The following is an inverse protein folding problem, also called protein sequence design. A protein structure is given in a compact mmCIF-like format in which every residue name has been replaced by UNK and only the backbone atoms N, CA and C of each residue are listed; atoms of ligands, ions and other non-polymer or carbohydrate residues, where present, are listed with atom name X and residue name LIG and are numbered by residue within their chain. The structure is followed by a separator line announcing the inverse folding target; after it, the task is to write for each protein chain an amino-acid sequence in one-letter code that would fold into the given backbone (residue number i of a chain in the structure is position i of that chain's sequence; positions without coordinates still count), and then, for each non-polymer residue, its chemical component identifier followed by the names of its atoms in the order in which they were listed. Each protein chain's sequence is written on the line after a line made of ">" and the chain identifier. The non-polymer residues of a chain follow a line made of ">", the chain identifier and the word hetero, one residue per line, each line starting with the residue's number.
data_IF_850366042573
#
_entry.id   IF_850366042573
#
_cell.length_a   1.000
_cell.length_b   1.000
_cell.length_c   1.000
_cell.angle_alpha   90.00
_cell.angle_beta   90.00
_cell.angle_gamma   90.00
#
_symmetry.space_group_name_H-M   'P 1'
#
loop_
_entity.id
_entity.type
_entity.pdbx_description
1 polymer ?
#
# COMPACT_ATOMS: atom_id res chain seq x y z
N UNK A 1 2.05 -9.16 2.94
CA UNK A 1 0.83 -9.30 4.07
C UNK A 1 1.83 -9.63 4.94
N UNK A 2 1.99 -8.86 6.24
CA UNK A 2 2.92 -9.07 7.32
C UNK A 2 3.26 -10.50 7.80
N UNK A 3 4.46 -10.64 7.62
CA UNK A 3 5.48 -12.01 7.52
C UNK A 3 6.14 -11.81 9.01
N UNK A 4 6.29 -10.72 9.55
CA UNK A 4 7.35 -10.83 10.64
C UNK A 4 7.52 -11.20 11.76
N UNK A 5 5.51 -11.23 12.23
CA UNK A 5 5.04 -11.14 13.72
C UNK A 5 5.10 -12.65 14.35
N UNK A 6 5.37 -13.59 13.20
CA UNK A 6 4.80 -15.18 13.75
C UNK A 6 6.24 -15.98 14.18
N UNK A 7 7.30 -15.28 12.79
CA UNK A 7 8.35 -15.98 13.26
C UNK A 7 9.01 -15.33 15.26
N UNK A 8 8.67 -14.27 15.64
CA UNK A 8 9.24 -13.81 16.76
C UNK A 8 8.35 -14.30 17.64
N UNK A 9 7.33 -14.90 17.72
CA UNK A 9 6.37 -15.33 19.15
C UNK A 9 6.90 -16.82 18.90
N UNK A 10 6.85 -17.76 17.93
CA UNK A 10 7.41 -19.29 18.12
C UNK A 10 8.96 -19.02 18.77
N UNK A 11 9.41 -17.97 18.55
CA UNK A 11 10.78 -18.07 19.47
C UNK A 11 10.58 -17.83 20.31
N UNK A 12 9.54 -17.20 21.09
CA UNK A 12 9.78 -16.70 22.88
C UNK A 12 9.03 -17.83 23.66
N UNK A 13 8.34 -19.03 22.87
CA UNK A 13 7.32 -19.79 23.44
C UNK A 13 8.05 -21.11 23.39
N UNK A 14 9.51 -21.65 22.24
CA UNK A 14 9.94 -22.70 22.31
C UNK A 14 8.90 -23.59 21.70
N UNK A 15 8.59 -23.00 20.59
CA UNK A 15 7.72 -23.76 19.99
C UNK A 15 8.78 -24.66 18.85
N UNK A 16 8.52 -25.67 18.36
CA UNK A 16 9.96 -26.38 17.53
C UNK A 16 9.30 -25.93 16.22
N UNK A 17 9.82 -25.30 15.46
CA UNK A 17 9.72 -25.07 14.00
C UNK A 17 10.20 -25.87 13.24
N UNK A 18 9.73 -27.05 13.11
CA UNK A 18 9.76 -28.01 12.05
C UNK A 18 8.53 -29.32 11.88
N UNK A 19 8.41 -28.91 10.24
CA UNK A 19 7.71 -30.22 9.49
C UNK A 19 7.27 -29.74 8.80
N UNK A 20 7.86 -30.15 7.40
CA UNK A 20 7.99 -29.90 6.10
C UNK A 20 7.42 -31.18 5.27
N UNK A 21 6.10 -31.19 5.19
CA UNK A 21 5.77 -32.31 3.93
C UNK A 21 6.07 -32.04 2.72
N UNK A 22 6.61 -32.81 1.94
CA UNK A 22 6.93 -32.81 0.94
C UNK A 22 5.83 -33.68 -0.38
N UNK A 23 5.82 -32.68 -1.14
CA UNK A 23 4.70 -33.78 -1.93
C UNK A 23 6.02 -34.74 -2.91
N UNK A 24 5.22 -35.80 -3.22
CA UNK A 24 5.81 -36.39 -4.54
C UNK A 24 6.12 -36.36 -5.31
N UNK A 25 6.86 -36.50 -6.62
CA UNK A 25 7.01 -36.30 -7.75
C UNK A 25 6.24 -37.08 -8.21
N UNK A 26 5.26 -37.03 -9.61
CA UNK A 26 4.92 -37.99 -10.46
C UNK A 26 5.68 -37.84 -11.69
N UNK A 27 6.51 -38.31 -12.50
CA UNK A 27 6.92 -38.42 -13.75
C UNK A 27 5.27 -39.30 -14.31
N UNK A 28 5.58 -38.37 -15.86
CA UNK A 28 4.83 -38.83 -16.92
C UNK A 28 5.09 -38.42 -18.36
N UNK A 29 5.85 -39.08 -19.24
CA UNK A 29 6.41 -38.65 -20.35
C UNK A 29 5.57 -39.15 -21.52
N UNK A 30 5.66 -38.43 -22.43
CA UNK A 30 4.92 -38.67 -23.97
C UNK A 30 4.20 -37.79 -24.27
N UNK A 31 4.13 -36.67 -25.89
CA UNK A 31 4.84 -37.62 -26.84
C UNK A 31 5.26 -36.33 -27.69
N UNK A 32 6.17 -37.02 -28.47
CA UNK A 32 6.34 -35.94 -29.99
C UNK A 32 5.41 -35.28 -31.44
N UNK A 33 5.37 -34.61 -31.65
CA UNK A 33 5.85 -34.49 -32.91
C UNK A 33 5.26 -32.83 -33.63
N UNK A 34 5.33 -31.84 -34.09
CA UNK A 34 6.53 -31.85 -35.45
C UNK A 34 6.31 -30.67 -36.66
N UNK A 35 6.98 -30.01 -37.16
CA UNK A 35 7.27 -29.41 -38.18
C UNK A 35 6.77 -27.83 -38.17
N UNK A 36 6.96 -27.04 -38.32
CA UNK A 36 7.42 -26.49 -39.92
C UNK A 36 6.65 -25.18 -39.68
N UNK A 37 7.42 -24.16 -40.61
CA UNK A 37 6.79 -23.41 -41.16
C UNK A 37 7.45 -21.46 -41.18
N UNK A 38 8.85 -21.57 -41.82
CA UNK A 38 9.16 -20.13 -41.42
C UNK A 38 8.67 -19.39 -42.64
N UNK A 39 8.18 -18.05 -42.74
CA UNK A 39 7.17 -17.45 -43.74
C UNK A 39 7.78 -15.58 -43.33
N UNK A 40 8.76 -15.26 -44.24
CA UNK A 40 9.08 -13.82 -44.78
C UNK A 40 8.43 -12.87 -44.58
N UNK A 41 9.27 -11.69 -43.67
CA UNK A 41 8.90 -10.01 -44.38
C UNK A 41 8.82 -9.77 -45.64
N UNK A 42 8.08 -9.06 -45.30
CA UNK A 42 8.58 -8.20 -46.56
C UNK A 42 8.63 -6.48 -46.58
N UNK A 43 9.83 -5.68 -46.76
CA UNK A 43 9.92 -4.71 -46.36
C UNK A 43 9.56 -3.97 -47.90
N UNK A 44 8.66 -2.82 -48.32
CA UNK A 44 8.13 -1.76 -48.91
C UNK A 44 8.40 -0.32 -48.50
N UNK A 45 9.47 -0.01 -49.17
CA UNK A 45 10.16 1.68 -49.15
C UNK A 45 9.20 2.63 -50.14
N UNK A 46 9.24 3.72 -49.40
CA UNK A 46 9.34 5.18 -49.53
C UNK A 46 9.40 5.76 -51.00
N UNK A 47 8.42 6.65 -50.99
CA UNK A 47 9.02 7.78 -52.31
C UNK A 47 7.84 9.38 -51.73
N UNK A 48 9.02 10.44 -51.68
CA UNK A 48 8.46 11.62 -51.48
C UNK A 48 8.09 12.11 -52.72
N UNK A 49 7.64 13.01 -53.20
CA UNK A 49 7.46 14.29 -53.94
C UNK A 49 8.26 14.80 -55.21
N UNK A 50 7.92 16.32 -55.79
CA UNK A 50 7.40 17.30 -55.91
C UNK A 50 6.67 18.10 -56.96
N UNK A 51 5.95 19.25 -56.58
CA UNK A 51 5.90 20.08 -57.32
C UNK A 51 4.40 20.42 -58.28
N UNK A 52 3.93 21.49 -57.26
CA UNK A 52 3.56 22.86 -58.06
C UNK A 52 2.46 23.07 -59.21
N UNK A 53 1.69 23.76 -59.11
CA UNK A 53 1.71 25.00 -59.65
C UNK A 53 0.29 26.30 -60.28
N UNK A 54 0.22 26.69 -59.63
CA UNK A 54 -1.13 27.76 -59.47
C UNK A 54 -1.40 27.95 -60.72
N UNK A 55 -3.18 28.62 -60.25
CA UNK A 55 -4.22 29.97 -61.27
C UNK A 55 -4.51 30.57 -60.12
N UNK A 56 -4.41 31.82 -60.34
CA UNK A 56 -5.00 32.53 -59.89
C UNK A 56 -6.22 33.33 -60.32
N UNK A 57 -7.28 34.09 -60.08
CA UNK A 57 -7.63 35.36 -60.45
C UNK A 57 -8.60 36.01 -59.22
N UNK A 58 -8.32 37.14 -58.92
CA UNK A 58 -8.22 38.90 -58.85
C UNK A 58 -9.55 38.80 -58.92
N UNK A 59 -10.23 39.61 -57.76
CA UNK A 59 -9.62 41.25 -57.42
C UNK A 59 -10.77 41.35 -55.86
N UNK A 60 -9.92 42.43 -54.94
CA UNK A 60 -10.09 43.77 -55.71
C UNK A 60 -10.06 44.26 -53.99
N UNK A 61 -8.94 45.06 -53.39
CA UNK A 61 -9.04 46.83 -53.45
C UNK A 61 -7.88 47.23 -52.82
N UNK A 62 -7.45 48.49 -53.41
CA UNK A 62 -6.75 50.05 -52.94
C UNK A 62 -6.42 49.99 -51.23
N UNK A 63 -5.17 49.98 -51.24
CA UNK A 63 -4.19 50.84 -50.60
C UNK A 63 -4.86 51.58 -49.15
N UNK A 64 -4.73 50.99 -47.92
CA UNK A 64 -4.19 52.81 -47.15
C UNK A 64 -2.83 52.17 -45.99
N UNK A 65 -2.38 52.71 -46.06
CA UNK A 65 -0.89 53.01 -44.83
C UNK A 65 -1.37 53.01 -43.35
N UNK A 66 -1.35 51.84 -42.96
CA UNK A 66 -1.27 51.98 -41.37
C UNK A 66 -0.54 51.39 -40.34
N UNK A 67 0.15 52.04 -39.73
CA UNK A 67 1.10 51.70 -38.47
C UNK A 67 0.37 50.80 -37.97
N UNK A 68 0.94 49.56 -38.18
CA UNK A 68 0.21 48.88 -36.65
C UNK A 68 1.41 48.43 -35.75
N UNK A 69 1.32 49.10 -35.14
CA UNK A 69 2.57 48.91 -33.19
C UNK A 69 1.97 47.68 -32.85
N UNK A 70 2.41 46.29 -32.98
CA UNK A 70 2.01 45.06 -32.66
C UNK A 70 2.14 45.55 -30.87
N UNK A 71 0.89 45.38 -29.93
CA UNK A 71 0.67 44.84 -28.65
C UNK A 71 0.83 43.57 -28.68
N UNK A 72 2.54 43.17 -28.34
CA UNK A 72 2.32 41.99 -27.51
C UNK A 72 1.80 41.89 -26.30
N UNK A 73 0.40 41.84 -25.98
CA UNK A 73 -0.16 41.68 -24.91
C UNK A 73 0.27 39.71 -24.70
N UNK A 74 1.24 39.90 -23.31
CA UNK A 74 1.63 38.59 -22.81
C UNK A 74 0.68 38.50 -22.16
N UNK A 75 -0.08 37.35 -22.43
CA UNK A 75 -1.26 36.98 -21.47
C UNK A 75 -0.18 36.05 -20.72
N UNK A 76 0.37 36.08 -19.35
CA UNK A 76 1.16 35.41 -18.53
C UNK A 76 -0.52 34.27 -17.91
N UNK A 77 -0.26 33.10 -18.97
CA UNK A 77 -1.08 32.44 -17.75
C UNK A 77 -0.25 31.96 -16.87
N UNK A 78 -1.26 32.08 -15.68
CA UNK A 78 -0.73 32.23 -14.59
C UNK A 78 -0.89 30.28 -14.04
N UNK A 79 0.61 29.45 -13.86
CA UNK A 79 0.60 28.73 -13.67
C UNK A 79 -1.01 28.76 -12.43
N UNK A 80 -1.74 27.48 -12.06
CA UNK A 80 -1.84 27.39 -10.91
C UNK A 80 -1.47 27.38 -9.95
N UNK A 81 -1.81 27.79 -8.87
CA UNK A 81 -1.21 28.43 -7.53
C UNK A 81 -1.00 27.09 -7.27
N UNK A 82 0.08 26.35 -6.84
CA UNK A 82 0.02 25.08 -5.84
C UNK A 82 -0.86 25.01 -5.22
N UNK A 83 -1.90 24.48 -5.32
CA UNK A 83 -3.10 24.09 -3.86
C UNK A 83 -2.54 23.84 -2.72
N UNK A 84 -3.14 25.17 -1.84
CA UNK A 84 -2.30 24.80 -0.52
C UNK A 84 -2.81 23.57 -0.13
N UNK A 85 -1.77 22.56 -0.21
CA UNK A 85 -2.20 21.58 0.17
C UNK A 85 -3.43 21.41 1.48
N UNK A 86 -4.32 20.42 1.14
CA UNK A 86 -5.80 20.51 2.29
C UNK A 86 -4.53 19.97 3.38
N UNK A 87 -4.89 19.91 4.45
CA UNK A 87 -4.79 19.25 5.73
C UNK A 87 -4.43 18.07 5.33
N UNK A 88 -3.28 17.05 5.40
CA UNK A 88 -3.69 15.96 5.88
C UNK A 88 -4.85 15.19 6.67
N UNK A 89 -4.71 14.28 6.17
CA UNK A 89 -6.37 13.91 6.53
C UNK A 89 -6.03 13.35 8.42
N UNK A 90 -6.68 13.58 9.36
CA UNK A 90 -6.37 12.76 10.84
C UNK A 90 -7.19 11.84 11.23
N UNK A 91 -6.72 10.57 11.11
CA UNK A 91 -7.71 9.83 11.34
C UNK A 91 -8.41 9.83 13.12
N UNK A 92 -9.10 9.09 13.33
CA UNK A 92 -9.71 9.37 14.80
C UNK A 92 -10.00 7.98 15.09
N UNK A 93 -10.00 7.75 16.56
CA UNK A 93 -10.47 6.91 17.05
C UNK A 93 -11.60 6.16 17.10
N UNK A 94 -12.54 6.90 16.34
CA UNK A 94 -13.84 6.01 16.06
C UNK A 94 -14.30 5.55 14.96
N UNK A 95 -13.08 6.02 14.51
CA UNK A 95 -12.69 5.23 12.85
C UNK A 95 -13.19 3.35 12.73
N UNK A 96 -13.70 3.10 12.09
CA UNK A 96 -14.09 1.61 11.54
C UNK A 96 -13.37 1.10 10.12
N UNK A 97 -12.12 0.55 10.24
CA UNK A 97 -10.67 -0.27 9.60
C UNK A 97 -11.27 -1.56 9.00
N UNK A 98 -11.25 -1.41 7.66
CA UNK A 98 -11.63 -2.47 6.86
C UNK A 98 -10.03 -3.10 6.16
N UNK A 99 -9.17 -3.54 6.64
CA UNK A 99 -8.01 -4.05 5.94
C UNK A 99 -8.20 -5.51 4.76
N UNK A 100 -7.96 -5.08 3.66
CA UNK A 100 -8.28 -5.72 2.70
C UNK A 100 -7.12 -5.67 1.80
N UNK A 101 -6.25 -6.19 1.71
CA UNK A 101 -4.92 -6.43 0.63
C UNK A 101 -4.98 -7.09 0.01
N UNK A 102 -6.02 -8.20 -0.11
CA UNK A 102 -6.56 -9.43 -1.23
C UNK A 102 -7.82 -8.43 -2.16
N UNK A 103 -7.33 -8.08 -3.12
CA UNK A 103 -8.45 -7.40 -3.94
C UNK A 103 -8.84 -8.75 -4.43
N UNK A 104 -10.63 -8.48 -4.92
CA UNK A 104 -11.16 -9.42 -5.67
C UNK A 104 -10.67 -9.19 -7.50
N UNK A 105 -11.01 -10.46 -7.92
CA UNK A 105 -10.59 -10.40 -9.39
C UNK A 105 -11.82 -9.71 -9.99
N UNK A 106 -13.15 -9.98 -9.68
CA UNK A 106 -14.41 -9.54 -9.95
C UNK A 106 -15.76 -9.60 -8.94
N UNK A 107 -16.10 -8.62 -8.93
CA UNK A 107 -17.46 -9.01 -8.42
C UNK A 107 -18.65 -7.66 -8.22
N UNK A 108 -19.79 -7.85 -8.00
CA UNK A 108 -21.05 -6.96 -7.70
C UNK A 108 -20.55 -6.00 -6.47
N UNK A 109 -20.45 -4.78 -6.76
CA UNK A 109 -20.31 -4.12 -5.29
C UNK A 109 -18.84 -3.68 -5.24
N UNK A 110 -18.25 -4.04 -5.70
CA UNK A 110 -16.26 -3.82 -6.02
C UNK A 110 -16.04 -2.84 -7.05
N UNK A 111 -14.94 -2.11 -6.16
CA UNK A 111 -14.09 -1.29 -7.16
C UNK A 111 -12.22 -1.54 -7.01
N UNK A 112 -11.72 -1.81 -7.99
CA UNK A 112 -9.98 -2.05 -7.98
C UNK A 112 -10.33 -3.39 -6.93
N UNK A 113 -10.93 -3.95 -7.47
CA UNK A 113 -11.28 -5.23 -6.37
C UNK A 113 -11.72 -5.34 -4.71
N UNK A 114 -11.83 -4.05 -4.42
CA UNK A 114 -12.13 -3.76 -3.07
C UNK A 114 -13.61 -3.35 -2.78
N UNK A 115 -14.02 -4.27 -2.00
CA UNK A 115 -15.32 -4.37 -1.56
C UNK A 115 -15.87 -3.00 -1.03
N UNK A 116 -17.01 -2.28 -1.59
CA UNK A 116 -17.08 -0.98 -0.94
C UNK A 116 -18.32 -1.37 0.03
N UNK A 117 -18.37 -0.34 0.97
CA UNK A 117 -19.61 -0.33 1.95
C UNK A 117 -19.98 -1.75 2.09
N UNK A 118 -19.05 -2.63 2.54
CA UNK A 118 -19.45 -4.01 3.98
C UNK A 118 -20.20 -3.52 4.63
N UNK A 119 -21.25 -4.32 5.06
CA UNK A 119 -22.26 -4.59 6.57
C UNK A 119 -21.60 -5.30 7.20
N UNK A 120 -21.82 -5.10 8.38
CA UNK A 120 -20.29 -5.55 9.57
C UNK A 120 -22.03 -5.64 10.16
N UNK A 121 -21.76 -6.52 11.44
CA UNK A 121 -22.22 -6.27 12.57
C UNK A 121 -21.49 -6.54 13.99
N UNK A 122 -21.24 -5.42 14.75
CA UNK A 122 -20.51 -5.37 15.51
C UNK A 122 -20.44 -6.25 16.85
N UNK A 123 -19.24 -6.77 17.24
CA UNK A 123 -19.23 -8.03 18.03
C UNK A 123 -20.05 -7.96 19.36
N UNK A 124 -19.83 -6.84 19.70
CA UNK A 124 -20.34 -6.79 21.28
C UNK A 124 -21.78 -5.93 21.11
N UNK A 125 -22.03 -6.49 20.10
CA UNK A 125 -24.09 -5.69 19.77
C UNK A 125 -23.69 -4.44 19.46
N UNK A 126 -25.21 -3.51 19.51
CA UNK A 126 -25.31 -2.53 18.53
C UNK A 126 -26.00 -2.58 17.20
N UNK A 127 -26.01 -1.74 16.18
CA UNK A 127 -26.72 -1.69 15.08
C UNK A 127 -26.41 -2.75 14.41
N UNK A 128 -27.77 -3.39 13.49
CA UNK A 128 -27.27 -4.28 12.63
C UNK A 128 -26.26 -4.34 11.45
N UNK A 129 -25.96 -3.19 11.56
CA UNK A 129 -24.87 -2.90 10.51
C UNK A 129 -24.17 -1.49 10.40
N UNK A 130 -23.11 -2.04 10.40
CA UNK A 130 -21.87 -0.47 10.86
C UNK A 130 -21.13 -0.77 8.90
N UNK A 131 -20.60 0.18 8.77
CA UNK A 131 -20.04 0.32 7.76
C UNK A 131 -18.35 0.71 7.74
N UNK A 132 -17.22 0.18 7.33
CA UNK A 132 -15.58 0.95 7.36
C UNK A 132 -16.29 2.51 7.05
N UNK A 133 -15.21 3.61 7.83
CA UNK A 133 -14.52 4.63 7.72
C UNK A 133 -13.67 4.84 7.25
N UNK A 134 -12.99 3.63 7.27
CA UNK A 134 -11.31 4.00 6.37
C UNK A 134 -10.94 2.40 5.67
N UNK A 135 -10.42 2.39 4.74
CA UNK A 135 -10.06 1.53 4.24
C UNK A 135 -8.70 1.16 3.85
N UNK A 136 -7.98 0.66 4.19
CA UNK A 136 -6.59 -0.20 4.26
C UNK A 136 -6.66 -1.37 3.03
N UNK A 137 -5.74 -0.46 2.05
CA UNK A 137 -5.72 -1.58 0.89
C UNK A 137 -4.23 -1.52 -0.34
N UNK A 138 -4.11 -2.29 -0.44
CA UNK A 138 -2.86 -2.58 -1.27
C UNK A 138 -2.64 -1.21 -2.31
N UNK A 139 -1.58 -0.67 -2.36
CA UNK A 139 -1.20 0.59 -3.40
C UNK A 139 -1.79 0.03 -4.67
N UNK A 140 -1.48 -1.05 -5.28
CA UNK A 140 -1.86 -1.81 -6.64
C UNK A 140 -3.09 -2.52 -6.54
N UNK A 141 -3.68 -2.46 -7.69
CA UNK A 141 -5.21 -3.24 -7.87
C UNK A 141 -4.59 -4.45 -7.91
N UNK A 142 -5.81 -5.34 -8.76
CA UNK A 142 -6.06 -6.96 -8.82
C UNK A 142 -5.14 -7.30 -9.60
N UNK A 143 -4.14 -6.49 -10.53
CA UNK A 143 -3.31 -7.02 -11.25
C UNK A 143 -1.95 -6.87 -11.06
N UNK A 144 -1.73 -6.60 -9.54
CA UNK A 144 -0.74 -6.36 -8.50
C UNK A 144 0.45 -5.40 -9.06
N UNK A 145 -0.31 -4.43 -10.41
CA UNK A 145 1.34 -3.35 -11.06
C UNK A 145 0.42 -2.13 -11.19
N UNK A 146 -0.66 -2.02 -11.19
CA UNK A 146 -1.25 -0.56 -11.41
C UNK A 146 -1.80 0.14 -10.05
N UNK A 147 -1.67 1.35 -9.65
CA UNK A 147 -1.86 2.10 -8.44
C UNK A 147 -3.58 2.11 -8.65
N UNK A 148 -4.21 1.98 -7.86
CA UNK A 148 -5.81 1.62 -7.26
C UNK A 148 -6.14 2.67 -7.20
N UNK A 149 -6.25 3.82 -8.21
CA UNK A 149 -7.14 5.42 -8.03
C UNK A 149 -8.66 4.53 -7.98
N UNK A 150 -9.72 3.48 -8.68
CA UNK A 150 -10.36 3.20 -8.92
C UNK A 150 -10.97 2.60 -7.37
N UNK A 151 -10.61 2.20 -6.35
CA UNK A 151 -10.67 1.82 -5.56
C UNK A 151 -10.97 3.19 -4.95
N UNK A 152 -9.53 3.65 -4.76
CA UNK A 152 -9.87 5.30 -3.80
C UNK A 152 -10.85 6.24 -4.30
N UNK A 153 -11.24 6.19 -4.96
CA UNK A 153 -12.46 7.22 -5.94
C UNK A 153 -13.62 6.36 -5.38
N UNK A 154 -14.20 5.01 -5.32
CA UNK A 154 -14.94 4.32 -4.68
C UNK A 154 -14.95 4.50 -3.27
N UNK A 155 -13.81 4.57 -2.91
CA UNK A 155 -14.02 4.78 -1.26
C UNK A 155 -14.37 5.80 -0.99
N UNK A 156 -13.60 7.02 -1.30
CA UNK A 156 -14.06 8.68 -1.20
C UNK A 156 -15.91 8.71 -1.29
N UNK A 157 -16.24 8.12 -2.69
CA UNK A 157 -17.47 8.30 -3.28
C UNK A 157 -18.15 7.69 -1.74
N UNK A 158 -18.27 7.03 -1.05
CA UNK A 158 -19.12 6.82 0.10
C UNK A 158 -18.94 7.44 1.29
N UNK A 159 -18.28 8.44 1.52
CA UNK A 159 -17.60 9.38 2.55
C UNK A 159 -15.93 9.01 3.10
N UNK A 160 -15.87 7.59 2.99
CA UNK A 160 -14.59 6.81 3.82
C UNK A 160 -13.21 7.26 3.17
N UNK A 161 -12.40 7.11 3.89
CA UNK A 161 -10.77 7.45 3.93
C UNK A 161 -9.68 6.04 3.08
N UNK A 162 -9.05 6.32 2.09
CA UNK A 162 -8.25 5.27 1.74
C UNK A 162 -6.62 5.28 2.49
N UNK A 163 -6.08 4.21 2.84
CA UNK A 163 -4.52 4.26 3.57
C UNK A 163 -4.24 3.20 2.75
N UNK A 164 -2.99 3.68 2.30
CA UNK A 164 -2.39 2.83 1.04
C UNK A 164 -1.19 1.89 1.65
N UNK A 165 -1.05 0.62 1.52
CA UNK A 165 -0.48 -0.24 2.11
C UNK A 165 0.69 -0.22 1.18
N UNK A 166 1.93 0.09 2.10
CA UNK A 166 3.60 -0.15 1.32
C UNK A 166 4.21 -1.00 2.16
N UNK A 167 4.67 -1.88 1.53
CA UNK A 167 5.90 -2.66 2.40
C UNK A 167 7.49 -2.00 2.33
N UNK A 168 7.86 -1.48 3.40
CA UNK A 168 9.26 -0.78 3.19
C UNK A 168 9.88 -1.40 4.16
N UNK A 169 10.05 -2.72 4.35
CA UNK A 169 10.63 -3.68 5.18
C UNK A 169 11.23 -4.94 4.54
N UNK A 170 10.40 -5.06 3.77
CA UNK A 170 11.03 -5.97 2.69
C UNK A 170 10.46 -5.94 1.16
N UNK A 171 11.68 -7.03 0.43
CA UNK A 171 11.26 -6.86 -0.75
C UNK A 171 10.50 -8.29 -1.22
N UNK A 172 9.29 -7.45 -1.91
CA UNK A 172 8.65 -8.66 -2.58
C UNK A 172 8.50 -8.60 -4.01
N UNK A 173 9.00 -10.01 -4.79
CA UNK A 173 9.45 -10.49 -5.98
C UNK A 173 8.03 -10.20 -7.56
N UNK A 174 7.03 -9.72 -6.66
CA UNK A 174 5.93 -9.61 -7.53
C UNK A 174 5.99 -7.92 -8.02
N UNK A 175 6.28 -7.21 -6.91
CA UNK A 175 5.92 -5.87 -7.44
C UNK A 175 6.88 -5.50 -8.56
N UNK A 176 6.44 -4.30 -9.39
CA UNK A 176 6.61 -3.77 -10.93
C UNK A 176 8.03 -3.07 -10.05
N UNK A 177 8.43 -2.67 -9.33
CA UNK A 177 9.75 -2.20 -9.04
C UNK A 177 10.69 -3.21 -8.28
N UNK A 178 10.50 -4.49 -8.36
CA UNK A 178 11.25 -5.37 -7.53
C UNK A 178 12.84 -5.30 -8.41
N UNK A 179 12.92 -5.34 -9.31
CA UNK A 179 14.38 -4.95 -10.10
C UNK A 179 14.79 -4.01 -9.57
N UNK A 180 14.55 -2.76 -9.42
CA UNK A 180 15.06 -1.44 -8.88
C UNK A 180 15.79 -1.63 -7.16
N UNK A 181 15.60 -3.00 -6.71
CA UNK A 181 16.42 -3.17 -5.21
C UNK A 181 17.83 -3.83 -5.55
N UNK A 182 18.63 -3.03 -5.35
CA UNK A 182 20.62 -3.77 -5.60
C UNK A 182 20.17 -5.03 -4.49
N UNK A 183 20.94 -6.15 -5.71
CA UNK A 183 21.21 -7.33 -4.48
C UNK A 183 21.87 -7.20 -2.82
N UNK A 184 22.54 -6.26 -3.02
CA UNK A 184 23.23 -6.18 -1.77
C UNK A 184 22.38 -5.56 -0.02
N UNK A 185 21.10 -5.27 -0.70
CA UNK A 185 19.84 -4.53 0.50
C UNK A 185 19.09 -5.64 0.78
N UNK A 186 19.43 -7.20 -0.08
CA UNK A 186 18.34 -8.38 0.20
C UNK A 186 18.94 -9.23 1.13
N UNK A 187 18.13 -9.97 2.19
CA UNK A 187 18.60 -10.46 3.13
C UNK A 187 18.31 -11.30 3.20
N UNK A 188 17.75 -12.52 3.97
CA UNK A 188 17.09 -13.59 4.66
C UNK A 188 15.73 -13.66 3.93
N UNK A 189 15.52 -14.38 3.33
CA UNK A 189 13.69 -15.01 3.06
C UNK A 189 12.53 -14.63 4.48
N UNK A 190 11.67 -14.31 4.15
CA UNK A 190 11.00 -13.99 5.34
C UNK A 190 10.05 -15.40 5.46
N UNK A 191 10.11 -15.96 6.97
CA UNK A 191 9.32 -17.43 6.74
C UNK A 191 7.79 -17.09 7.00
N UNK A 192 7.15 -17.90 6.43
CA UNK A 192 5.93 -17.91 5.99
C UNK A 192 5.71 -17.08 4.70
N UNK A 193 6.53 -16.66 4.26
CA UNK A 193 6.30 -15.68 2.85
C UNK A 193 7.22 -15.93 1.06
N UNK A 194 7.21 -16.96 0.20
CA UNK A 194 7.42 -17.40 -0.68
C UNK A 194 8.24 -16.45 -1.60
N UNK A 195 9.47 -15.96 -1.87
CA UNK A 195 9.49 -14.49 -2.50
C UNK A 195 9.51 -13.40 -1.88
N UNK A 196 9.33 -13.06 -0.89
CA UNK A 196 9.74 -12.00 0.18
C UNK A 196 11.33 -12.14 0.82
N UNK A 197 12.12 -10.92 0.88
CA UNK A 197 13.22 -10.77 1.93
C UNK A 197 13.34 -9.95 2.63
N UNK A 198 13.95 -9.88 3.57
CA UNK A 198 14.05 -8.97 4.49
C UNK A 198 15.48 -7.93 4.09
N UNK A 199 14.99 -6.63 4.05
CA UNK A 199 15.54 -5.26 3.76
C UNK A 199 16.64 -4.45 4.37
N UNK A 200 17.89 -4.59 3.95
CA UNK A 200 19.10 -3.94 4.91
C UNK A 200 18.69 -2.20 5.18
N UNK A 201 18.04 -2.12 6.36
CA UNK A 201 16.96 -0.71 6.62
C UNK A 201 18.36 0.24 6.47
N UNK A 202 19.80 -0.09 6.66
CA UNK A 202 20.96 0.97 7.05
C UNK A 202 21.11 1.86 5.87
N UNK A 203 20.54 1.06 4.58
CA UNK A 203 21.39 1.42 3.34
C UNK A 203 20.10 2.34 2.45
N UNK A 204 19.50 3.32 3.48
CA UNK A 204 18.85 4.60 3.51
C UNK A 204 18.64 5.08 1.90
N UNK A 205 20.27 5.49 1.91
CA UNK A 205 20.22 5.65 0.16
C UNK A 205 20.30 5.08 -0.97
N UNK A 206 20.27 3.43 -0.82
CA UNK A 206 19.16 3.04 -1.84
C UNK A 206 17.67 2.61 -1.88
N UNK A 207 17.29 2.88 -0.36
CA UNK A 207 15.97 2.36 -0.17
C UNK A 207 14.90 3.59 -0.21
N UNK A 208 15.54 4.69 0.12
CA UNK A 208 14.33 5.93 0.26
C UNK A 208 13.89 6.65 -1.08
N UNK A 209 14.65 6.01 -1.86
CA UNK A 209 13.91 6.32 -3.53
C UNK A 209 13.08 5.64 -3.98
N UNK A 210 13.33 4.38 -3.90
CA UNK A 210 12.26 3.60 -3.82
C UNK A 210 11.08 3.70 -2.87
N UNK A 211 11.12 3.80 -1.90
CA UNK A 211 9.42 4.30 -0.90
C UNK A 211 9.32 5.21 -1.63
N UNK A 212 9.68 6.55 -1.46
CA UNK A 212 9.68 7.61 -1.96
C UNK A 212 8.30 7.44 -3.28
N UNK A 213 9.04 6.67 -4.33
CA UNK A 213 8.25 6.53 -5.52
C UNK A 213 7.02 5.64 -5.53
N UNK A 214 6.93 4.63 -4.77
CA UNK A 214 5.80 4.32 -3.82
C UNK A 214 4.92 5.28 -3.64
N UNK A 215 5.54 6.03 -2.14
CA UNK A 215 4.60 7.00 -1.98
C UNK A 215 4.38 7.90 -2.58
N UNK A 216 4.35 8.25 -3.57
CA UNK A 216 4.91 9.29 -4.41
C UNK A 216 3.51 8.72 -5.61
N UNK A 217 3.23 7.43 -6.03
CA UNK A 217 1.95 7.04 -6.05
C UNK A 217 0.74 6.70 -5.79
N UNK A 218 0.88 6.55 -4.27
CA UNK A 218 -0.22 6.46 -3.34
C UNK A 218 -0.48 7.90 -3.33
N UNK A 219 0.02 9.35 -3.41
CA UNK A 219 -0.67 10.76 -3.36
C UNK A 219 -0.95 10.60 -5.10
N UNK A 220 -0.60 10.55 -6.04
CA UNK A 220 -1.27 10.39 -7.32
C UNK A 220 -2.28 9.65 -7.64
N UNK A 221 -2.82 8.26 -6.76
CA UNK A 221 -4.02 7.57 -6.85
C UNK A 221 -4.67 8.42 -5.76
N UNK A 222 -4.64 9.30 -5.23
CA UNK A 222 -5.49 9.93 -4.37
C UNK A 222 -5.36 9.40 -2.62
N UNK A 223 -4.97 8.36 -2.45
CA UNK A 223 -4.85 7.84 -1.04
C UNK A 223 -4.65 9.25 0.16
N UNK A 224 -5.47 8.60 1.68
CA UNK A 224 -5.43 9.54 2.37
C UNK A 224 -4.03 9.75 3.49
N UNK A 225 -3.81 8.70 3.22
CA UNK A 225 -2.41 7.79 3.80
C UNK A 225 -1.63 6.90 3.40
N UNK A 226 -0.32 6.45 4.31
CA UNK A 226 0.46 5.33 3.91
C UNK A 226 0.36 4.60 5.24
N UNK A 227 0.54 2.97 5.15
CA UNK A 227 1.15 2.33 5.73
C UNK A 227 1.99 1.49 5.89
N UNK A 228 3.09 1.59 6.38
CA UNK A 228 4.29 1.06 6.24
C UNK A 228 4.19 -0.41 7.03
N UNK A 229 4.48 -1.54 5.97
CA UNK A 229 4.70 -3.06 6.29
C UNK A 229 5.93 -3.27 7.18
N UNK A 230 6.35 -4.35 7.24
CA UNK A 230 7.05 -5.14 8.07
C UNK A 230 8.54 -3.96 8.62
N UNK A 231 8.36 -3.03 8.72
CA UNK A 231 9.88 -1.79 9.94
C UNK A 231 9.97 -1.96 10.88
N UNK A 232 9.69 -3.48 11.59
CA UNK A 232 10.07 -3.94 12.64
C UNK A 232 11.21 -5.32 12.73
N UNK A 233 11.81 -5.19 11.48
CA UNK A 233 13.29 -5.80 11.00
C UNK A 233 14.05 -5.94 11.93
N UNK A 234 14.83 -5.13 12.60
CA UNK A 234 15.45 -5.07 14.29
C UNK A 234 15.01 -6.59 15.18
N UNK A 235 13.88 -7.05 15.23
CA UNK A 235 13.39 -7.65 15.79
C UNK A 235 13.36 -9.43 15.49
N UNK A 236 13.45 -9.16 14.06
CA UNK A 236 13.53 -10.43 13.13
C UNK A 236 14.90 -11.23 12.77
N UNK A 237 14.81 -11.72 12.19
CA UNK A 237 16.13 -13.02 11.56
C UNK A 237 16.19 -12.47 10.17
N UNK A 238 16.90 -11.05 9.75
CA UNK A 238 16.77 -10.60 8.15
C UNK A 238 18.09 -11.03 7.58
N UNK A 239 19.26 -11.60 8.39
CA UNK A 239 20.35 -11.87 7.62
C UNK A 239 21.66 -10.55 7.75
N UNK A 240 20.59 -9.38 8.41
CA UNK A 240 21.57 -7.94 8.60
C UNK A 240 22.05 -8.29 10.11
N UNK A 241 22.95 -7.32 10.46
CA UNK A 241 23.13 -6.90 12.06
C UNK A 241 22.33 -5.84 12.06
N UNK A 242 20.69 -6.03 12.32
CA UNK A 242 19.82 -4.75 12.19
C UNK A 242 19.98 -4.54 13.74
N UNK A 243 20.10 -3.23 14.47
CA UNK A 243 20.24 -2.95 15.73
C UNK A 243 18.43 -1.93 15.64
N UNK A 244 18.07 -1.81 16.84
CA UNK A 244 17.06 -0.63 17.27
C UNK A 244 17.45 0.47 16.67
N UNK A 245 18.66 0.88 16.69
CA UNK A 245 18.34 2.30 16.37
C UNK A 245 18.48 2.62 15.00
N UNK A 246 18.84 1.14 14.01
CA UNK A 246 18.66 1.20 12.64
C UNK A 246 17.38 1.41 12.34
N UNK A 247 16.46 0.52 12.98
CA UNK A 247 14.83 0.78 12.33
C UNK A 247 14.34 2.25 12.73
N UNK A 248 14.83 2.51 14.11
CA UNK A 248 14.18 3.82 14.38
C UNK A 248 14.95 5.05 13.73
N UNK A 249 15.52 4.63 13.13
CA UNK A 249 16.37 6.11 11.87
C UNK A 249 15.35 5.91 10.42
N UNK A 250 15.28 4.72 10.31
CA UNK A 250 14.41 4.30 9.08
C UNK A 250 13.11 4.43 9.13
N UNK A 251 12.43 3.91 9.96
CA UNK A 251 11.25 4.19 10.21
C UNK A 251 10.57 5.60 10.51
N UNK A 252 11.68 6.71 11.05
CA UNK A 252 11.13 8.46 11.15
C UNK A 252 11.25 8.91 9.29
N UNK A 253 12.39 7.82 8.71
CA UNK A 253 12.78 8.83 7.26
C UNK A 253 11.83 8.79 6.68
N UNK A 254 11.04 7.50 6.66
CA UNK A 254 9.83 6.88 5.51
C UNK A 254 8.36 7.48 6.19
N UNK A 255 8.48 8.26 7.32
CA UNK A 255 7.11 8.86 8.11
C UNK A 255 7.82 10.26 7.60
N UNK A 256 8.81 10.74 7.36
CA UNK A 256 9.14 12.36 6.42
C UNK A 256 8.65 11.85 5.33
N UNK A 257 8.96 10.82 4.57
CA UNK A 257 8.77 10.85 3.08
C UNK A 257 7.21 10.97 2.98
N UNK A 258 6.44 10.24 3.62
CA UNK A 258 4.93 10.63 3.84
C UNK A 258 4.42 11.50 3.52
N UNK A 259 4.86 12.31 5.18
CA UNK A 259 4.32 13.89 5.32
C UNK A 259 4.79 14.68 4.38
N UNK A 260 5.81 14.71 3.53
CA UNK A 260 6.56 15.88 2.04
C UNK A 260 5.36 15.28 0.87
N UNK A 261 4.98 14.34 0.66
CA UNK A 261 3.56 13.64 0.21
C UNK A 261 2.60 14.10 0.45
N UNK A 262 1.97 15.29 1.61
CA UNK A 262 0.65 15.19 2.66
C UNK A 262 0.01 13.75 2.72
N UNK A 263 0.55 12.81 2.82
CA UNK A 263 -0.35 11.96 3.50
C UNK A 263 -0.22 11.75 4.91
N UNK A 264 -0.91 11.09 5.68
CA UNK A 264 -1.13 10.74 7.04
C UNK A 264 -0.23 9.29 6.85
N UNK A 265 0.40 9.01 8.18
CA UNK A 265 1.45 7.74 8.33
C UNK A 265 0.94 6.66 9.83
N UNK A 266 0.87 5.31 9.13
CA UNK A 266 0.80 4.53 9.96
C UNK A 266 2.12 3.67 10.39
N UNK A 267 2.28 3.52 11.96
CA UNK A 267 3.14 2.46 12.22
C UNK A 267 2.35 1.66 12.43
N UNK A 268 3.07 0.18 11.71
CA UNK A 268 3.09 -1.10 11.36
C UNK A 268 3.26 -1.83 12.70
N UNK A 269 3.42 -2.71 13.60
CA UNK A 269 3.82 -3.71 15.02
C UNK A 269 5.02 -2.49 15.53
N UNK A 270 6.19 -3.04 15.13
CA UNK A 270 7.38 -1.97 15.30
C UNK A 270 7.51 -2.03 17.73
N UNK A 271 6.35 -2.78 17.89
CA UNK A 271 6.05 -2.34 19.14
C UNK A 271 7.08 -1.99 20.49
N UNK A 272 7.99 -2.55 20.55
CA UNK A 272 9.02 -2.29 21.32
C UNK A 272 9.74 -0.26 21.30
N UNK A 273 9.20 0.04 19.63
CA UNK A 273 9.85 1.58 19.78
C UNK A 273 8.23 2.55 19.34
N UNK A 274 7.29 2.24 19.95
CA UNK A 274 6.21 2.88 20.11
C UNK A 274 6.48 4.74 20.47
N UNK A 275 7.34 3.98 21.82
CA UNK A 275 7.32 5.40 22.75
C UNK A 275 8.26 6.06 22.03
N UNK A 276 9.42 6.02 21.07
CA UNK A 276 9.99 7.09 20.06
C UNK A 276 9.61 7.43 18.82
N UNK A 277 8.66 6.61 18.40
CA UNK A 277 7.58 6.97 17.19
C UNK A 277 6.46 7.10 17.21
N UNK A 278 5.98 7.22 18.53
CA UNK A 278 4.62 8.01 18.60
C UNK A 278 4.38 9.18 17.95
N UNK A 279 5.14 10.34 18.10
CA UNK A 279 5.73 11.53 17.51
C UNK A 279 5.69 11.72 16.19
N UNK A 280 5.87 10.50 15.12
CA UNK A 280 6.21 10.77 13.87
C UNK A 280 5.15 10.03 13.05
N UNK A 281 4.27 9.37 13.45
CA UNK A 281 2.93 8.81 13.00
C UNK A 281 1.95 8.80 13.46
N UNK A 282 0.78 8.94 12.55
CA UNK A 282 -0.86 9.73 12.80
C UNK A 282 -1.68 8.33 13.74
N UNK A 283 -0.98 7.71 13.23
CA UNK A 283 -1.71 6.22 13.85
C UNK A 283 -1.09 5.00 13.51
N UNK A 284 -1.42 4.16 14.47
CA UNK A 284 -0.89 2.67 14.58
C UNK A 284 -1.94 1.44 14.22
N UNK A 285 -1.40 0.07 13.32
CA UNK A 285 -2.10 -0.96 12.69
C UNK A 285 -1.08 -2.01 13.56
N UNK A 286 -1.69 -3.28 14.26
CA UNK A 286 -0.86 -3.89 15.16
C UNK A 286 -1.83 -5.01 14.59
N UNK A 287 -1.20 -6.17 14.79
CA UNK A 287 -2.34 -7.59 14.15
C UNK A 287 -1.66 -8.55 15.27
N UNK A 288 -2.62 -8.94 16.05
CA UNK A 288 -2.27 -10.01 17.44
C UNK A 288 -1.93 -9.75 18.60
N UNK A 289 -2.13 -8.38 19.02
CA UNK A 289 -1.64 -7.89 20.29
C UNK A 289 -2.68 -8.76 21.02
N UNK A 290 -4.05 -8.90 21.14
CA UNK A 290 -4.38 -9.72 21.84
C UNK A 290 -4.42 -11.21 21.93
N UNK A 291 -3.85 -11.72 21.27
CA UNK A 291 -3.68 -13.21 20.75
C UNK A 291 -1.97 -12.95 21.65
N UNK A 292 -1.40 -12.15 21.57
CA UNK A 292 -0.13 -12.13 21.94
C UNK A 292 0.71 -11.63 23.29
N UNK A 293 -0.81 -10.73 24.60
CA UNK A 293 -0.82 -10.49 25.29
C UNK A 293 0.25 -8.83 25.16
N UNK A 294 0.17 -8.05 23.79
CA UNK A 294 1.14 -6.69 23.48
C UNK A 294 0.17 -5.68 23.79
N UNK A 295 -0.70 -5.45 23.82
CA UNK A 295 -1.90 -4.59 22.98
C UNK A 295 -1.55 -2.95 24.34
N UNK A 296 -0.79 -3.66 25.47
CA UNK A 296 -0.24 -2.23 26.57
C UNK A 296 0.62 -1.73 25.66
N UNK A 297 1.68 -1.79 24.98
CA UNK A 297 3.06 -1.77 24.45
C UNK A 297 2.42 -0.56 23.63
N UNK A 298 0.65 -0.40 23.00
CA UNK A 298 0.37 0.70 21.54
C UNK A 298 -0.29 1.85 22.65
N UNK A 299 -0.68 1.86 24.10
CA UNK A 299 -0.90 3.19 25.21
C UNK A 299 -0.56 4.45 24.66
N UNK A 300 1.04 4.52 24.46
CA UNK A 300 1.02 5.81 23.83
C UNK A 300 0.51 6.73 22.78
N UNK A 301 0.30 5.68 21.69
CA UNK A 301 -1.29 6.34 20.59
C UNK A 301 -2.14 6.85 21.01
N UNK A 302 -2.79 5.79 22.10
CA UNK A 302 -4.00 5.95 22.34
C UNK A 302 -3.81 7.64 23.21
N UNK A 303 -3.14 7.49 24.16
CA UNK A 303 -2.64 9.01 25.37
C UNK A 303 -2.72 9.97 24.39
N UNK A 304 -1.99 10.00 23.42
CA UNK A 304 -1.56 10.96 22.28
C UNK A 304 -2.57 11.27 21.19
N UNK A 305 -3.62 10.74 21.85
CA UNK A 305 -5.45 10.95 20.94
C UNK A 305 -4.93 10.16 19.37
N UNK A 306 -4.42 9.38 19.21
CA UNK A 306 -4.17 8.77 17.79
C UNK A 306 -4.82 7.40 17.73
N UNK A 307 -5.39 6.99 16.83
CA UNK A 307 -6.33 5.50 16.56
C UNK A 307 -5.21 4.74 16.64
N UNK A 308 -5.38 3.57 17.63
CA UNK A 308 -4.81 2.20 17.31
C UNK A 308 -5.82 1.63 16.70
N UNK A 309 -5.38 0.58 15.40
CA UNK A 309 -5.84 -0.50 14.62
C UNK A 309 -5.68 -1.99 15.10
N UNK A 310 -6.26 -2.34 15.87
CA UNK A 310 -6.29 -4.33 16.02
C UNK A 310 -6.81 -4.84 15.65
N UNK A 311 -5.67 -5.35 14.43
CA UNK A 311 -6.34 -6.57 13.87
C UNK A 311 -6.14 -8.22 14.45
N UNK A 312 -6.97 -8.85 14.64
CA UNK A 312 -6.89 -10.36 14.90
C UNK A 312 -7.35 -11.27 14.11
N UNK A 313 -6.68 -12.42 14.28
CA UNK A 313 -6.78 -13.54 13.20
C UNK A 313 -7.48 -14.63 13.24
N UNK A 314 -8.65 -15.32 12.75
CA UNK A 314 -9.43 -16.30 13.39
C UNK A 314 -9.04 -17.41 12.36
N UNK A 315 -8.19 -17.58 11.78
CA UNK A 315 -7.69 -18.64 11.29
C UNK A 315 -6.16 -18.97 12.37
N UNK A 316 -5.78 -18.25 12.60
CA UNK A 316 -4.96 -18.05 13.87
C UNK A 316 -5.13 -18.27 15.59
N UNK A 317 -6.28 -18.62 15.51
CA UNK A 317 -7.46 -19.07 16.98
C UNK A 317 -7.76 -17.90 17.40
N UNK A 318 -8.00 -16.68 17.17
CA UNK A 318 -8.68 -15.52 17.72
C UNK A 318 -10.05 -15.83 17.59
N UNK A 319 -10.73 -15.14 18.44
CA UNK A 319 -12.48 -14.84 18.76
C UNK A 319 -12.63 -13.71 19.41
N UNK A 320 -13.97 -13.13 18.92
CA UNK A 320 -14.13 -12.05 19.05
C UNK A 320 -14.33 -11.81 20.49
N UNK A 321 -14.85 -12.73 21.51
CA UNK A 321 -15.05 -12.64 22.25
C UNK A 321 -13.78 -12.48 23.32
N UNK A 322 -12.85 -13.03 23.39
CA UNK A 322 -11.68 -12.91 23.42
C UNK A 322 -10.82 -11.82 23.57
N UNK A 323 -10.86 -10.66 22.63
CA UNK A 323 -10.73 -9.05 22.58
C UNK A 323 -11.54 -8.35 22.04
N UNK A 324 -12.51 -7.98 22.01
CA UNK A 324 -13.43 -6.81 21.33
C UNK A 324 -13.89 -6.00 22.77
N UNK A 325 -14.20 -6.59 24.02
CA UNK A 325 -14.32 -5.60 25.05
C UNK A 325 -13.19 -5.32 25.65
N UNK A 326 -11.97 -5.70 25.63
CA UNK A 326 -11.03 -5.04 26.02
C UNK A 326 -10.49 -3.92 25.17
N UNK A 327 -10.50 -4.32 23.71
CA UNK A 327 -9.93 -3.25 22.55
C UNK A 327 -11.37 -2.06 23.18
N UNK A 328 -12.29 -2.35 22.74
CA UNK A 328 -13.26 -1.09 22.95
C UNK A 328 -13.52 -0.62 24.33
N UNK A 329 -13.02 -1.05 25.43
CA UNK A 329 -12.74 -0.18 26.57
C UNK A 329 -11.57 0.29 26.59
N UNK A 330 -10.55 0.00 25.52
CA UNK A 330 -9.01 0.43 25.63
C UNK A 330 -9.22 2.00 24.62
N UNK A 331 -10.37 1.93 23.51
CA UNK A 331 -10.68 2.33 22.42
C UNK A 331 -9.70 2.45 21.08
N UNK A 332 -9.47 1.03 21.18
CA UNK A 332 -8.89 0.17 20.05
C UNK A 332 -9.70 -0.16 19.16
N UNK A 333 -9.72 0.35 17.74
CA UNK A 333 -10.32 -0.14 16.73
C UNK A 333 -9.99 -1.30 16.06
N UNK A 334 -10.69 -2.30 16.86
CA UNK A 334 -10.23 -4.08 16.24
C UNK A 334 -11.52 -4.71 15.53
N UNK A 335 -10.68 -5.21 14.90
CA UNK A 335 -11.48 -6.24 13.42
C UNK A 335 -10.66 -7.58 13.70
N UNK A 336 -12.07 -8.50 13.77
CA UNK A 336 -11.67 -10.09 13.42
C UNK A 336 -11.54 -10.25 11.31
N UNK A 337 -10.11 -10.15 11.37
CA UNK A 337 -10.06 -11.15 10.23
C UNK A 337 -9.69 -12.53 10.02
N UNK A 338 -9.21 -13.03 8.23
CA UNK A 338 -8.67 -14.13 8.34
C UNK A 338 -7.22 -13.15 7.59
N UNK A 339 -6.14 -13.97 8.07
CA UNK A 339 -4.68 -13.71 7.51
C UNK A 339 -4.62 -13.74 5.84
N UNK A 340 -6.01 -14.31 5.05
CA UNK A 340 -6.10 -14.25 3.64
C UNK A 340 -6.29 -12.78 3.47
N UNK A 341 -6.81 -11.52 4.56
CA UNK A 341 -7.53 -10.10 4.04
C UNK A 341 -7.84 -9.93 2.82
N UNK A 342 -9.10 -11.14 3.16
CA UNK A 342 -10.30 -10.70 1.12
C UNK A 342 -11.04 -9.56 2.21
N UNK A 343 -12.38 -9.21 1.42
CA UNK A 343 -12.80 -8.66 1.81
C UNK A 343 -13.88 -8.94 3.34
N UNK A 344 -13.88 -10.66 3.10
CA UNK A 344 -14.72 -11.29 4.19
C UNK A 344 -13.92 -12.01 4.82
N UNK A 345 -13.62 -12.29 6.29
CA UNK A 345 -14.66 -12.10 6.89
C UNK A 345 -14.60 -10.51 7.76
N UNK A 346 -14.87 -9.42 7.73
CA UNK A 346 -14.89 -8.29 8.66
C UNK A 346 -15.97 -8.06 9.48
N UNK A 347 -15.43 -8.11 10.72
CA UNK A 347 -16.06 -8.22 12.19
C UNK A 347 -15.71 -7.35 13.11
N UNK A 348 -16.08 -6.17 12.27
CA UNK A 348 -15.76 -5.08 14.00
C UNK A 348 -15.87 -5.42 15.08
N UNK A 349 -15.32 -4.60 16.25
CA UNK A 349 -15.52 -4.94 17.92
C UNK A 349 -16.98 -3.81 17.96
N UNK A 350 -16.87 -2.91 17.05
CA UNK A 350 -17.62 -1.69 17.74
C UNK A 350 -18.00 -1.21 16.17
#
# INVERSE_FOLDING_TARGET
>A
MSAARFARCARMRGWPVTARARPRLGASSGVRSGAGGAGRCGRGRSRQTPGRCSMRLRTTERNLVAFVAALLATVAIAAPAADAASPSWRPVKADRWQYQLNPASSGAGTAGGITISPCGRPATGGPSCVKPTVYEIDLHGPDGRTPNAAAVQAVHGVGARAVCYVDAGTWERWRPDAAAYPASVKGADVDEWPGEKWLDVRDTAALLPIVEARVAQCARAGFDAVEFDNVDGWANSTGFPLTAAHQLRYNRSIAAVARKHGLAVGLKNDLDQVKDLVGNFDFAVNEQCGQFDECGLLKPFLDAGKPVVQIEYSDRGARTGGFCAQANAAGRSAVLKQLSLKATPWTPCR
#
